data_IF_775137395201
#
_entry.id   IF_775137395201
#
_cell.length_a   1.000
_cell.length_b   1.000
_cell.length_c   1.000
_cell.angle_alpha   90.00
_cell.angle_beta   90.00
_cell.angle_gamma   90.00
#
_symmetry.space_group_name_H-M   'P 1'
#
loop_
_entity.id
_entity.type
_entity.pdbx_description
1 polymer ?
#
# COMPACT_ATOMS: atom_id res chain seq x y z
N UNK A 1 13.14 0.02 -49.36
CA UNK A 1 11.76 -0.78 -49.93
C UNK A 1 11.62 -2.54 -50.92
N UNK A 2 12.48 -3.35 -50.01
CA UNK A 2 12.72 -4.55 -50.67
C UNK A 2 11.73 -5.36 -50.28
N UNK A 3 11.36 -6.58 -51.47
CA UNK A 3 10.21 -7.74 -51.17
C UNK A 3 10.41 -8.71 -50.17
N UNK A 4 10.28 -9.58 -49.39
CA UNK A 4 10.78 -9.96 -48.69
C UNK A 4 10.85 -11.36 -48.98
N UNK A 5 10.27 -11.58 -50.48
CA UNK A 5 10.39 -13.20 -51.43
C UNK A 5 10.81 -12.74 -53.00
N UNK A 6 11.69 -13.35 -53.43
CA UNK A 6 11.66 -13.01 -55.16
C UNK A 6 10.20 -13.03 -55.58
N UNK A 7 10.06 -11.78 -55.89
CA UNK A 7 8.92 -11.63 -57.48
C UNK A 7 9.30 -11.20 -58.65
N UNK A 8 9.11 -11.69 -59.77
CA UNK A 8 9.59 -11.44 -61.05
C UNK A 8 9.05 -10.55 -61.15
N UNK A 9 7.90 -10.04 -60.96
CA UNK A 9 6.75 -8.84 -61.47
C UNK A 9 7.56 -7.68 -61.02
N UNK A 10 8.24 -7.80 -59.78
CA UNK A 10 8.29 -6.57 -58.79
C UNK A 10 10.34 -6.36 -59.27
N UNK A 11 10.56 -7.20 -59.91
CA UNK A 11 12.52 -6.78 -60.93
C UNK A 11 12.72 -5.64 -61.99
N UNK A 12 11.90 -4.53 -61.79
CA UNK A 12 11.80 -3.58 -62.51
C UNK A 12 13.00 -2.39 -62.29
N UNK A 13 13.59 -1.76 -63.14
CA UNK A 13 14.28 -0.45 -62.99
C UNK A 13 13.56 0.71 -62.72
N UNK A 14 13.79 1.32 -61.61
CA UNK A 14 13.10 2.36 -60.92
C UNK A 14 13.46 3.91 -61.09
N UNK A 15 13.36 4.67 -62.13
CA UNK A 15 14.30 6.25 -61.96
C UNK A 15 15.67 6.10 -61.94
N UNK A 16 16.01 5.29 -63.33
CA UNK A 16 17.63 4.90 -62.94
C UNK A 16 18.63 3.98 -61.90
N UNK A 17 17.49 3.67 -60.79
CA UNK A 17 17.58 2.98 -59.90
C UNK A 17 17.65 1.07 -60.13
N UNK A 18 18.36 0.43 -60.15
CA UNK A 18 18.13 -1.06 -60.15
C UNK A 18 17.65 -1.77 -58.78
N UNK A 19 16.79 -2.70 -59.40
CA UNK A 19 15.63 -3.25 -58.87
C UNK A 19 16.60 -4.52 -57.22
N UNK A 20 16.50 -4.02 -55.82
CA UNK A 20 17.08 -5.30 -55.19
C UNK A 20 17.10 -6.77 -55.63
N UNK A 21 17.99 -7.86 -55.41
CA UNK A 21 17.60 -9.03 -55.13
C UNK A 21 16.44 -9.84 -55.47
N UNK A 22 15.74 -9.45 -54.17
CA UNK A 22 14.41 -9.88 -54.43
C UNK A 22 13.17 -9.09 -55.19
N UNK A 23 13.45 -8.54 -55.64
CA UNK A 23 12.42 -7.05 -56.55
C UNK A 23 12.31 -5.99 -55.40
N UNK A 24 11.54 -5.12 -55.97
CA UNK A 24 10.66 -3.78 -55.01
C UNK A 24 9.55 -4.15 -53.90
N UNK A 25 9.36 -3.75 -53.05
CA UNK A 25 8.08 -4.13 -52.41
C UNK A 25 6.69 -3.53 -52.99
N UNK A 26 6.49 -3.33 -53.68
CA UNK A 26 5.34 -2.22 -54.29
C UNK A 26 5.63 -2.39 -56.17
N UNK A 27 4.46 -2.58 -56.52
CA UNK A 27 4.32 -2.45 -58.16
C UNK A 27 5.01 -1.48 -58.73
N UNK A 28 4.78 -1.12 -59.62
CA UNK A 28 5.24 0.06 -60.47
C UNK A 28 4.42 1.28 -60.29
N UNK A 29 2.90 1.28 -60.29
CA UNK A 29 1.81 2.01 -60.01
C UNK A 29 1.62 2.47 -58.77
N UNK A 30 2.04 1.37 -58.07
CA UNK A 30 2.17 1.70 -56.48
C UNK A 30 3.68 2.88 -56.10
N UNK A 31 4.62 2.48 -56.87
CA UNK A 31 5.65 3.13 -56.90
C UNK A 31 5.54 4.56 -57.55
N UNK A 32 5.40 4.95 -58.39
CA UNK A 32 4.93 5.92 -59.21
C UNK A 32 3.58 6.96 -58.26
N UNK A 33 2.80 6.40 -57.50
CA UNK A 33 1.75 7.15 -56.87
C UNK A 33 2.69 7.75 -55.40
N UNK A 34 3.55 6.67 -55.04
CA UNK A 34 4.14 7.05 -53.79
C UNK A 34 5.28 7.87 -53.68
N UNK A 35 5.87 8.00 -55.49
CA UNK A 35 6.63 8.87 -56.21
C UNK A 35 6.28 10.33 -55.84
N UNK A 36 4.36 10.51 -56.68
CA UNK A 36 3.64 11.37 -56.62
C UNK A 36 3.57 12.42 -55.30
N UNK A 37 3.33 11.21 -54.13
CA UNK A 37 3.12 11.49 -52.91
C UNK A 37 4.45 12.37 -52.08
N UNK A 38 5.69 12.15 -52.64
CA UNK A 38 6.88 12.81 -52.10
C UNK A 38 7.25 11.56 -51.20
N UNK A 39 6.90 9.92 -51.40
CA UNK A 39 7.38 9.45 -50.37
C UNK A 39 8.63 8.52 -50.05
N UNK A 40 8.93 8.71 -51.51
CA UNK A 40 9.95 8.11 -51.50
C UNK A 40 11.53 9.00 -51.38
N UNK A 41 12.24 8.63 -50.54
CA UNK A 41 13.74 9.23 -50.57
C UNK A 41 14.78 8.61 -51.55
N UNK A 42 15.16 9.45 -52.15
CA UNK A 42 16.15 9.46 -53.20
C UNK A 42 17.70 9.79 -52.44
N UNK A 43 18.36 8.58 -52.04
CA UNK A 43 19.74 8.92 -51.84
C UNK A 43 20.55 9.86 -52.99
N UNK A 44 21.41 10.89 -52.42
CA UNK A 44 22.15 11.35 -52.55
C UNK A 44 23.62 11.77 -52.73
N UNK A 45 24.22 11.61 -53.32
CA UNK A 45 25.89 11.80 -53.27
C UNK A 45 26.68 13.06 -52.60
N UNK A 46 27.75 12.56 -52.27
CA UNK A 46 28.29 14.14 -51.44
C UNK A 46 28.21 15.58 -52.24
N UNK A 47 28.47 15.39 -53.80
CA UNK A 47 27.85 16.22 -54.64
C UNK A 47 26.48 16.67 -54.81
N UNK A 48 25.20 16.19 -54.18
CA UNK A 48 24.05 16.08 -54.36
C UNK A 48 23.10 15.38 -55.61
N UNK A 49 23.90 15.42 -56.59
CA UNK A 49 23.27 13.92 -57.50
C UNK A 49 22.94 13.22 -57.13
N UNK A 50 21.62 12.13 -58.04
CA UNK A 50 21.26 10.52 -57.17
C UNK A 50 22.61 9.51 -56.98
N UNK A 51 22.63 8.89 -55.90
CA UNK A 51 23.48 8.11 -55.85
C UNK A 51 22.97 6.49 -56.51
N UNK A 52 23.15 5.96 -57.24
CA UNK A 52 22.41 4.87 -57.71
C UNK A 52 22.87 3.54 -57.17
N UNK A 53 23.96 3.71 -56.27
CA UNK A 53 24.73 2.44 -56.00
C UNK A 53 23.87 2.04 -54.62
N UNK A 54 22.46 3.36 -53.60
CA UNK A 54 22.08 3.12 -52.79
C UNK A 54 20.54 2.98 -52.47
N UNK A 55 20.53 2.19 -51.93
CA UNK A 55 18.76 1.65 -52.44
C UNK A 55 17.75 2.94 -51.70
N UNK A 56 16.72 2.85 -52.16
CA UNK A 56 15.86 3.77 -51.60
C UNK A 56 14.80 3.18 -51.03
N UNK A 57 14.80 4.31 -50.11
CA UNK A 57 14.07 4.28 -48.91
C UNK A 57 12.45 4.97 -49.08
N UNK A 58 11.54 4.25 -48.19
CA UNK A 58 10.24 5.13 -47.69
C UNK A 58 10.48 6.18 -46.93
N UNK A 59 10.09 7.15 -47.12
CA UNK A 59 9.87 8.10 -46.01
C UNK A 59 8.85 7.55 -45.07
N UNK A 60 8.89 7.45 -43.57
CA UNK A 60 7.86 7.22 -42.55
C UNK A 60 7.74 8.14 -41.57
N UNK A 61 6.94 9.23 -41.50
CA UNK A 61 6.13 10.21 -40.58
C UNK A 61 6.05 9.88 -39.13
N UNK A 62 6.54 10.16 -38.35
CA UNK A 62 5.82 9.78 -36.72
C UNK A 62 4.57 9.91 -36.28
N UNK A 63 3.75 10.68 -37.03
CA UNK A 63 1.99 11.19 -36.57
C UNK A 63 1.22 10.02 -37.65
N UNK A 64 1.95 9.74 -38.56
CA UNK A 64 1.12 8.67 -38.86
C UNK A 64 1.46 7.19 -38.58
N UNK A 65 2.46 6.74 -37.37
CA UNK A 65 2.51 5.74 -36.99
C UNK A 65 1.82 5.07 -35.85
N UNK A 66 0.92 4.25 -36.16
CA UNK A 66 -0.34 3.81 -35.06
C UNK A 66 0.58 2.97 -33.65
N UNK A 67 1.88 3.43 -34.07
CA UNK A 67 2.68 2.27 -32.91
C UNK A 67 2.49 0.71 -33.20
N UNK A 68 3.63 0.11 -32.03
CA UNK A 68 3.22 -1.34 -31.93
C UNK A 68 2.01 -1.99 -31.21
N UNK A 69 1.55 -2.84 -31.08
CA UNK A 69 0.40 -3.69 -30.48
C UNK A 69 1.25 -4.19 -29.14
N UNK A 70 0.58 -3.57 -27.99
CA UNK A 70 1.49 -3.90 -27.16
C UNK A 70 1.10 -5.53 -26.71
N UNK A 71 2.66 -6.41 -26.56
CA UNK A 71 2.46 -7.87 -26.15
C UNK A 71 2.54 -7.89 -24.92
N UNK A 72 2.52 -9.14 -24.40
CA UNK A 72 2.35 -9.37 -22.80
C UNK A 72 3.84 -9.56 -21.86
N UNK A 73 4.65 -8.87 -22.61
CA UNK A 73 6.21 -8.76 -22.19
C UNK A 73 6.03 -7.57 -21.95
N UNK A 74 6.40 -6.43 -20.52
CA UNK A 74 6.40 -5.10 -20.59
C UNK A 74 8.29 -5.08 -20.17
N UNK A 75 9.55 -5.16 -20.59
CA UNK A 75 10.65 -5.19 -20.21
C UNK A 75 11.00 -3.42 -20.37
N UNK A 76 10.02 -2.74 -20.44
CA UNK A 76 10.40 -1.27 -20.60
C UNK A 76 10.08 -0.61 -19.46
N UNK A 77 9.54 -1.50 -18.42
CA UNK A 77 8.94 -0.35 -17.01
C UNK A 77 10.19 -0.99 -15.87
N UNK A 78 11.06 -0.41 -15.31
CA UNK A 78 11.89 -0.70 -14.62
C UNK A 78 10.70 -0.25 -12.91
N UNK A 79 11.66 -1.47 -12.00
CA UNK A 79 11.20 -1.42 -10.84
C UNK A 79 11.26 0.02 -9.91
N UNK A 80 10.88 0.35 -9.14
CA UNK A 80 11.06 1.35 -7.71
C UNK A 80 11.93 1.60 -7.07
N UNK A 81 13.11 2.07 -7.71
CA UNK A 81 14.81 2.53 -7.74
C UNK A 81 14.88 3.10 -6.29
N UNK A 82 15.51 3.03 -5.12
CA UNK A 82 15.99 3.88 -3.92
C UNK A 82 15.55 5.05 -3.62
N UNK A 83 16.09 5.94 -5.17
CA UNK A 83 16.16 7.34 -5.25
C UNK A 83 15.10 7.78 -6.10
N UNK A 84 14.20 7.19 -6.38
CA UNK A 84 12.93 7.23 -7.04
C UNK A 84 12.36 8.60 -6.64
N UNK A 85 11.62 9.79 -7.18
CA UNK A 85 10.72 10.73 -6.99
C UNK A 85 9.48 10.07 -6.21
N UNK A 86 8.83 8.67 -6.84
CA UNK A 86 7.67 8.26 -6.65
C UNK A 86 7.51 7.50 -5.21
N UNK A 87 9.07 7.00 -4.66
CA UNK A 87 9.42 6.21 -3.37
C UNK A 87 8.99 6.35 -2.39
N UNK A 88 7.61 6.22 -1.89
CA UNK A 88 7.39 6.44 -0.30
C UNK A 88 7.59 5.51 0.64
N UNK A 89 8.75 4.57 0.47
CA UNK A 89 9.08 3.65 1.57
C UNK A 89 8.30 2.53 1.87
N UNK A 90 7.12 2.16 0.96
CA UNK A 90 6.55 0.90 1.22
C UNK A 90 7.29 -0.06 0.58
N UNK A 91 7.74 -0.98 1.32
CA UNK A 91 8.97 -2.17 0.37
C UNK A 91 8.53 -2.91 -0.40
N UNK A 92 6.92 -2.85 -1.18
CA UNK A 92 6.52 -3.63 -2.07
C UNK A 92 5.66 -2.98 -3.19
N UNK A 93 6.47 -1.25 -2.61
CA UNK A 93 5.60 -0.55 -4.02
C UNK A 93 5.64 -1.14 -5.50
N UNK A 94 4.74 -0.50 -6.30
CA UNK A 94 4.45 -1.11 -7.54
C UNK A 94 4.94 0.18 -8.46
N UNK A 95 5.48 0.42 -9.60
CA UNK A 95 6.17 1.75 -10.31
C UNK A 95 4.75 2.43 -10.76
N UNK A 96 3.99 3.46 -10.32
CA UNK A 96 3.45 4.13 -11.23
C UNK A 96 2.97 4.19 -12.77
N UNK A 97 4.04 3.85 -13.47
CA UNK A 97 4.20 3.52 -14.75
C UNK A 97 3.14 2.20 -14.92
N UNK A 98 3.70 1.45 -14.39
CA UNK A 98 2.77 -0.01 -14.66
C UNK A 98 1.09 0.12 -14.27
N UNK A 99 1.08 0.77 -13.52
CA UNK A 99 0.13 1.06 -13.09
C UNK A 99 -1.48 2.05 -14.09
N UNK A 100 -0.38 2.94 -14.57
CA UNK A 100 -1.23 4.05 -15.47
C UNK A 100 -1.51 3.30 -16.84
N UNK A 101 -0.28 2.34 -17.56
CA UNK A 101 -0.70 1.39 -18.50
C UNK A 101 -1.97 0.49 -18.52
N UNK A 102 -2.27 -0.08 -17.36
CA UNK A 102 -2.82 -0.97 -16.89
C UNK A 102 -4.20 -0.89 -16.97
N UNK A 103 -4.08 0.63 -16.36
CA UNK A 103 -5.90 1.40 -15.65
C UNK A 103 -6.15 1.94 -17.53
N UNK A 104 -5.05 2.59 -18.14
CA UNK A 104 -5.48 3.17 -19.41
C UNK A 104 -5.73 2.04 -20.41
N UNK A 105 -5.77 1.12 -20.26
CA UNK A 105 -5.55 -0.51 -21.08
C UNK A 105 -7.48 -0.64 -20.83
N UNK A 106 -7.46 -0.63 -19.31
CA UNK A 106 -8.68 -1.46 -19.02
C UNK A 106 -9.98 -0.45 -18.67
N UNK A 107 -9.55 0.63 -18.59
CA UNK A 107 -10.86 1.58 -17.83
C UNK A 107 -10.76 3.12 -18.85
N UNK A 108 -11.91 3.79 -19.01
CA UNK A 108 -12.09 5.06 -19.13
C UNK A 108 -12.10 6.02 -17.93
N UNK A 109 -12.10 7.55 -18.05
CA UNK A 109 -11.93 8.69 -17.29
C UNK A 109 -13.68 8.33 -16.62
N UNK A 110 -13.73 8.15 -15.38
CA UNK A 110 -14.95 8.02 -14.78
C UNK A 110 -15.22 6.95 -14.16
N UNK A 111 -14.54 5.62 -15.27
CA UNK A 111 -15.00 4.38 -14.17
C UNK A 111 -14.24 4.00 -12.88
N UNK A 112 -14.56 3.03 -12.54
CA UNK A 112 -14.51 2.85 -11.14
C UNK A 112 -13.35 1.49 -11.31
N UNK A 113 -12.28 1.66 -10.36
CA UNK A 113 -10.57 0.68 -10.79
C UNK A 113 -11.07 0.32 -8.64
N UNK A 114 -10.99 -1.19 -8.37
CA UNK A 114 -10.69 -1.66 -7.75
C UNK A 114 -9.70 -2.38 -7.29
N UNK A 115 -8.99 -2.25 -5.89
CA UNK A 115 -7.83 -2.50 -5.75
C UNK A 115 -7.62 -3.29 -4.15
N UNK A 116 -8.59 -5.07 -4.03
CA UNK A 116 -8.51 -4.95 -2.24
C UNK A 116 -7.12 -5.47 -2.11
N UNK A 117 -5.81 -5.01 -3.02
CA UNK A 117 -4.26 -5.39 -1.87
C UNK A 117 -3.57 -4.47 -2.02
N UNK A 118 -4.35 -3.14 -1.67
CA UNK A 118 -4.11 -1.50 -1.87
C UNK A 118 -2.22 -1.17 -1.98
N UNK A 119 -1.85 -1.77 -0.50
CA UNK A 119 -0.86 -1.30 -0.13
C UNK A 119 -0.22 -0.10 0.11
N UNK A 120 0.68 0.14 -1.02
CA UNK A 120 1.35 1.29 -0.56
C UNK A 120 0.96 2.32 -1.85
N UNK A 121 -0.76 2.12 -2.04
CA UNK A 121 -1.59 3.34 -2.71
C UNK A 121 -1.00 3.66 -4.30
N UNK A 122 -0.40 2.76 -4.43
CA UNK A 122 -0.26 3.47 -6.27
C UNK A 122 -1.44 2.93 -7.53
N UNK A 123 -1.94 2.08 -7.36
CA UNK A 123 -3.00 1.87 -7.88
C UNK A 123 -4.10 2.87 -7.86
N UNK A 124 -4.38 3.41 -6.58
CA UNK A 124 -5.80 4.43 -6.23
C UNK A 124 -5.09 6.00 -6.78
N UNK A 125 -3.71 5.78 -5.79
CA UNK A 125 -3.10 7.20 -6.54
C UNK A 125 -3.27 7.54 -7.92
N UNK A 126 -2.73 6.42 -8.61
CA UNK A 126 -2.85 6.45 -10.38
C UNK A 126 -4.17 6.89 -10.74
N UNK A 127 -5.54 5.71 -10.53
CA UNK A 127 -6.43 6.03 -11.01
C UNK A 127 -6.79 7.42 -10.92
N UNK A 128 -6.59 8.35 -9.51
CA UNK A 128 -7.38 9.36 -9.32
C UNK A 128 -6.73 10.75 -10.27
N UNK A 129 -5.20 10.50 -10.74
CA UNK A 129 -4.61 11.37 -11.46
C UNK A 129 -5.23 11.27 -13.01
N UNK A 130 -5.18 10.16 -13.08
CA UNK A 130 -6.17 9.32 -14.38
C UNK A 130 -7.74 9.77 -14.23
N UNK A 131 -8.20 10.17 -13.27
CA UNK A 131 -10.07 10.80 -13.18
C UNK A 131 -10.58 9.34 -13.13
N UNK A 132 -10.38 8.72 -12.40
CA UNK A 132 -11.49 7.61 -11.96
C UNK A 132 -11.59 7.15 -10.96
N UNK A 133 -12.67 7.32 -10.46
CA UNK A 133 -12.95 6.48 -8.84
C UNK A 133 -12.13 5.19 -8.31
N UNK A 134 -11.83 5.29 -6.99
CA UNK A 134 -11.16 4.02 -7.25
C UNK A 134 -11.78 3.70 -5.30
N UNK A 135 -11.81 1.97 -5.29
CA UNK A 135 -11.88 1.64 -4.01
C UNK A 135 -10.33 0.97 -3.56
N UNK A 136 -9.98 1.15 -2.44
CA UNK A 136 -8.69 0.14 -1.52
C UNK A 136 -8.83 -0.37 -0.63
N UNK A 137 -8.42 -1.59 -0.45
CA UNK A 137 -8.25 -2.08 0.43
C UNK A 137 -7.79 -3.04 0.76
N UNK A 138 -7.22 -3.26 2.41
CA UNK A 138 -5.82 -3.93 2.18
C UNK A 138 -6.52 -4.84 4.05
N UNK A 139 -5.60 -5.47 4.69
CA UNK A 139 -6.31 -5.80 5.98
C UNK A 139 -5.11 -4.86 7.04
N UNK A 140 -4.06 -4.48 6.51
CA UNK A 140 -2.76 -3.34 7.49
C UNK A 140 -3.26 -2.19 7.42
N UNK A 141 -3.72 -2.04 8.86
CA UNK A 141 -3.99 -0.36 8.79
C UNK A 141 -3.18 0.51 8.38
N UNK A 142 -1.62 -0.17 8.61
CA UNK A 142 -0.36 0.65 8.24
C UNK A 142 -0.43 0.85 6.51
N UNK A 143 -0.75 -0.23 5.75
CA UNK A 143 -0.82 -0.04 4.31
C UNK A 143 -1.91 1.36 4.10
N UNK A 144 -2.79 1.58 4.87
CA UNK A 144 -4.02 2.30 4.28
C UNK A 144 -3.70 3.72 5.22
N UNK A 145 -3.23 3.51 6.09
CA UNK A 145 -2.12 4.60 6.54
C UNK A 145 -1.47 5.46 5.72
N UNK A 146 -0.78 5.22 5.12
CA UNK A 146 0.66 5.17 3.88
C UNK A 146 -0.27 5.47 2.80
N UNK A 147 -0.97 4.68 2.32
CA UNK A 147 -2.26 5.39 1.09
C UNK A 147 -3.10 5.91 1.11
N UNK A 148 -3.30 6.63 2.43
CA UNK A 148 -4.21 8.04 3.20
C UNK A 148 -2.98 8.88 2.60
N UNK A 149 -2.09 9.11 3.58
CA UNK A 149 -0.96 10.14 3.01
C UNK A 149 -0.43 9.86 2.16
N UNK A 150 -0.17 9.22 1.04
CA UNK A 150 0.21 9.86 -0.31
C UNK A 150 -1.16 10.22 -1.03
N UNK A 151 -2.20 9.95 -0.89
CA UNK A 151 -3.57 10.37 -1.61
C UNK A 151 -3.56 11.62 -1.19
N UNK A 152 -3.41 12.32 -0.19
CA UNK A 152 -3.39 13.46 1.00
C UNK A 152 -2.29 14.71 0.43
N UNK A 153 -1.16 13.92 -0.47
CA UNK A 153 0.02 14.77 -0.60
C UNK A 153 -0.39 14.71 -2.07
N UNK A 154 -1.00 14.22 -2.75
CA UNK A 154 -1.65 14.42 -3.91
C UNK A 154 -2.58 15.44 -4.38
N UNK A 155 -3.23 15.82 -3.60
CA UNK A 155 -4.59 16.81 -3.91
C UNK A 155 -4.28 17.61 -4.22
N UNK A 156 -5.07 18.69 -4.29
CA UNK A 156 -5.18 19.35 -4.86
C UNK A 156 -6.72 20.33 -4.44
N UNK A 157 -6.69 21.64 -5.35
CA UNK A 157 -8.48 22.26 -4.49
C UNK A 157 -9.17 22.21 -5.03
N UNK A 158 -9.03 20.81 -6.07
CA UNK A 158 -10.41 21.12 -7.08
C UNK A 158 -10.50 19.00 -6.65
N UNK A 159 -9.78 18.63 -5.81
CA UNK A 159 -9.59 17.03 -5.61
C UNK A 159 -10.98 16.51 -4.85
N UNK A 160 -11.88 15.96 -5.11
CA UNK A 160 -12.71 15.20 -4.66
C UNK A 160 -12.53 14.89 -3.24
N UNK A 161 -13.25 14.58 -2.23
CA UNK A 161 -13.12 14.05 -0.88
C UNK A 161 -13.21 12.81 -0.87
N UNK A 162 -12.33 11.87 -0.44
CA UNK A 162 -12.24 10.54 -0.46
C UNK A 162 -12.47 10.17 1.14
N UNK A 163 -13.12 8.91 1.50
CA UNK A 163 -12.93 8.45 3.07
C UNK A 163 -12.23 7.49 3.12
N UNK A 164 -11.51 6.73 4.56
CA UNK A 164 -10.83 5.84 5.25
C UNK A 164 -11.82 5.82 6.12
N UNK A 165 -12.28 4.73 6.02
CA UNK A 165 -12.48 3.55 7.39
C UNK A 165 -11.92 1.89 7.77
N UNK A 166 -11.77 2.05 8.55
CA UNK A 166 -10.43 1.21 9.26
C UNK A 166 -11.52 0.55 10.40
N UNK A 167 -11.45 -1.03 9.86
CA UNK A 167 -12.33 -1.97 10.82
C UNK A 167 -11.90 -1.68 12.47
N UNK A 168 -12.56 -1.04 13.44
CA UNK A 168 -12.69 -0.73 14.90
C UNK A 168 -12.38 -2.33 15.49
N UNK A 169 -11.07 -2.58 16.35
CA UNK A 169 -11.09 -3.65 17.39
C UNK A 169 -11.62 -3.75 18.24
N UNK A 170 -12.56 -5.04 18.91
CA UNK A 170 -13.32 -4.80 20.27
C UNK A 170 -11.99 -4.66 21.02
N UNK A 171 -11.96 -4.12 22.89
CA UNK A 171 -11.21 -4.39 23.65
C UNK A 171 -11.29 -5.92 24.23
N UNK A 172 -12.38 -6.54 24.37
CA UNK A 172 -12.74 -7.75 24.73
C UNK A 172 -11.76 -8.94 24.20
N UNK A 173 -12.22 -8.63 22.97
CA UNK A 173 -11.68 -9.96 21.68
C UNK A 173 -10.18 -9.79 22.04
N UNK A 174 -9.44 -8.45 21.59
CA UNK A 174 -8.21 -8.14 21.89
C UNK A 174 -7.61 -8.50 23.34
N UNK A 175 -8.13 -8.44 24.29
CA UNK A 175 -7.83 -8.21 25.34
C UNK A 175 -7.41 -9.98 25.91
N UNK A 176 -8.71 -10.65 25.89
CA UNK A 176 -8.91 -12.00 25.78
C UNK A 176 -8.14 -13.07 25.21
N UNK A 177 -7.81 -12.92 23.72
CA UNK A 177 -7.32 -13.62 22.69
C UNK A 177 -5.53 -14.44 23.20
N UNK A 178 -5.72 -15.40 22.21
CA UNK A 178 -4.44 -15.51 22.59
C UNK A 178 -3.40 -15.12 23.09
N UNK A 179 -2.37 -15.42 23.90
CA UNK A 179 -1.25 -14.29 24.15
C UNK A 179 -0.33 -14.44 22.99
N UNK A 180 0.36 -15.81 22.74
CA UNK A 180 1.00 -15.39 21.24
C UNK A 180 0.81 -14.55 19.96
N UNK A 181 -0.89 -15.25 19.52
CA UNK A 181 -1.29 -14.86 18.33
C UNK A 181 -1.33 -13.37 17.79
N UNK A 182 -1.74 -12.80 19.46
CA UNK A 182 -1.62 -11.22 19.92
C UNK A 182 -0.82 -10.40 19.55
N UNK A 183 0.30 -10.76 20.46
CA UNK A 183 2.16 -10.48 20.12
C UNK A 183 2.21 -10.57 18.77
N UNK A 184 2.26 -11.18 18.23
CA UNK A 184 2.30 -11.51 17.10
C UNK A 184 1.46 -10.44 16.12
N UNK A 185 0.74 -10.68 16.04
CA UNK A 185 -0.57 -9.67 15.29
C UNK A 185 -0.22 -8.27 15.59
N UNK A 186 -0.48 -7.48 17.02
CA UNK A 186 -0.11 -6.43 16.92
C UNK A 186 0.93 -6.03 16.64
N UNK A 187 2.64 -6.82 16.60
CA UNK A 187 3.86 -6.36 16.02
C UNK A 187 3.51 -6.23 14.81
N UNK A 188 2.62 -7.25 14.04
CA UNK A 188 2.70 -7.04 12.50
C UNK A 188 1.95 -5.61 12.30
N UNK A 189 0.98 -5.16 13.02
CA UNK A 189 0.09 -4.10 12.83
C UNK A 189 1.16 -2.57 13.06
N UNK A 190 2.12 -2.79 14.01
CA UNK A 190 2.83 -1.88 14.27
C UNK A 190 3.80 -1.87 13.16
N UNK A 191 4.11 -2.67 12.20
CA UNK A 191 4.80 -2.85 11.09
C UNK A 191 6.23 -3.41 11.19
N UNK A 192 6.28 -4.13 12.80
CA UNK A 192 7.18 -4.63 13.27
C UNK A 192 7.79 -5.98 13.01
N UNK A 193 8.49 -7.00 13.25
CA UNK A 193 8.67 -8.29 12.91
C UNK A 193 8.74 -9.37 14.23
N UNK A 194 7.92 -10.14 14.23
CA UNK A 194 7.75 -10.84 15.33
C UNK A 194 8.46 -12.52 15.68
N UNK A 195 8.92 -12.16 17.14
CA UNK A 195 9.45 -13.87 16.84
C UNK A 195 8.98 -14.93 16.88
N UNK A 196 9.20 -15.72 15.88
CA UNK A 196 8.30 -17.08 15.56
C UNK A 196 8.63 -18.42 16.30
N UNK A 197 9.46 -17.90 17.71
CA UNK A 197 9.78 -19.40 18.45
C UNK A 197 9.54 -18.59 19.86
N UNK A 198 9.20 -19.18 21.14
CA UNK A 198 9.30 -18.86 22.70
C UNK A 198 10.79 -19.51 22.68
N UNK A 199 12.13 -19.40 22.35
CA UNK A 199 12.97 -19.65 23.30
C UNK A 199 14.38 -18.44 23.59
N UNK A 200 14.06 -18.56 24.90
CA UNK A 200 15.21 -17.82 25.34
C UNK A 200 15.15 -16.31 25.55
N UNK A 201 14.29 -15.62 24.75
CA UNK A 201 14.45 -14.26 24.10
C UNK A 201 14.19 -13.23 25.02
N UNK A 202 14.82 -13.59 26.56
CA UNK A 202 15.06 -12.48 27.53
C UNK A 202 13.30 -11.52 28.19
N UNK A 203 12.28 -11.97 27.68
CA UNK A 203 11.34 -11.41 27.66
C UNK A 203 10.67 -10.78 25.96
N UNK A 204 11.22 -10.44 25.03
CA UNK A 204 11.65 -9.79 23.96
C UNK A 204 10.34 -10.21 23.45
N UNK A 205 9.74 -9.69 21.94
CA UNK A 205 8.66 -10.94 21.48
C UNK A 205 8.68 -10.12 19.81
N UNK A 206 9.40 -8.81 19.55
CA UNK A 206 10.03 -8.61 18.45
C UNK A 206 10.83 -7.54 18.07
N UNK A 207 11.11 -7.33 17.15
CA UNK A 207 11.69 -5.89 16.94
C UNK A 207 11.06 -5.04 15.83
N UNK A 208 11.50 -3.75 15.67
CA UNK A 208 11.33 -3.05 14.64
C UNK A 208 11.56 -3.36 13.38
N UNK A 209 11.72 -2.83 12.24
CA UNK A 209 12.12 -2.90 10.79
C UNK A 209 13.57 -1.88 11.18
N UNK A 210 13.89 -1.55 11.87
CA UNK A 210 15.34 -0.65 12.16
C UNK A 210 15.85 -1.71 13.56
N UNK A 211 15.45 -2.65 13.50
CA UNK A 211 16.05 -3.51 14.85
C UNK A 211 15.63 -3.41 16.24
N UNK A 212 14.92 -2.29 16.63
CA UNK A 212 14.77 -1.61 17.85
C UNK A 212 13.66 -2.75 18.72
N UNK A 213 14.14 -3.24 19.72
CA UNK A 213 13.17 -4.80 20.25
C UNK A 213 11.75 -4.03 20.72
N UNK A 214 10.82 -4.74 20.50
CA UNK A 214 9.55 -4.24 20.91
C UNK A 214 9.08 -5.67 21.86
N UNK A 215 8.82 -4.90 23.51
CA UNK A 215 7.79 -5.86 24.20
C UNK A 215 6.47 -5.55 23.96
N UNK A 216 5.80 -6.68 24.33
CA UNK A 216 4.05 -6.64 23.94
C UNK A 216 3.84 -6.98 25.35
N UNK A 217 2.61 -6.31 25.87
CA UNK A 217 1.40 -6.68 27.77
C UNK A 217 0.62 -6.48 26.85
N UNK A 218 -0.75 -7.21 27.15
CA UNK A 218 -1.82 -7.46 27.36
C UNK A 218 -2.46 -7.16 28.71
N UNK A 219 -1.90 -6.36 29.60
CA UNK A 219 -2.74 -6.07 30.92
C UNK A 219 -2.22 -4.73 30.90
N UNK A 220 -3.45 -3.67 31.36
CA UNK A 220 -3.53 -2.73 31.51
C UNK A 220 -2.72 -2.13 32.85
N UNK A 221 -2.46 -0.50 32.99
CA UNK A 221 -1.46 0.01 34.21
C UNK A 221 -0.48 -1.02 34.49
N UNK A 222 0.14 -0.78 33.28
CA UNK A 222 1.76 -1.25 33.20
C UNK A 222 2.57 -0.06 33.96
N UNK A 223 3.15 -0.53 35.32
CA UNK A 223 3.70 -0.36 36.50
C UNK A 223 5.08 0.05 36.02
N UNK A 224 6.13 0.33 37.00
CA UNK A 224 7.50 1.10 37.07
C UNK A 224 8.49 -0.41 36.86
N UNK A 225 8.04 -1.90 37.42
CA UNK A 225 8.52 -2.88 37.36
C UNK A 225 8.83 -3.47 35.85
N UNK A 226 7.63 -3.18 35.17
CA UNK A 226 7.82 -3.62 33.82
C UNK A 226 8.79 -3.01 32.61
N UNK A 227 8.88 -1.51 33.29
CA UNK A 227 10.03 -0.42 32.54
C UNK A 227 10.69 -0.58 32.69
N UNK A 228 11.79 -1.23 34.14
CA UNK A 228 13.08 -1.63 35.10
C UNK A 228 13.22 -2.88 33.93
N UNK A 229 12.52 -4.38 33.98
CA UNK A 229 12.51 -4.86 33.42
C UNK A 229 12.65 -5.18 31.97
N UNK A 230 12.32 -3.90 31.17
CA UNK A 230 12.42 -3.93 29.73
C UNK A 230 13.45 -3.69 29.67
N UNK A 231 13.67 -2.40 29.92
CA UNK A 231 15.03 -1.46 29.73
C UNK A 231 16.33 -2.49 30.09
N UNK A 232 16.36 -3.77 31.00
CA UNK A 232 17.44 -4.23 31.40
C UNK A 232 17.61 -5.19 30.16
N UNK A 233 15.96 -5.74 29.86
CA UNK A 233 16.34 -6.94 28.52
C UNK A 233 16.87 -6.17 27.19
N UNK A 234 16.92 -4.69 27.12
CA UNK A 234 17.18 -4.18 25.13
C UNK A 234 18.48 -3.98 25.92
N UNK A 235 18.83 -3.43 27.08
CA UNK A 235 20.55 -3.43 26.90
C UNK A 235 21.46 -4.94 26.84
N UNK A 236 20.89 -6.08 27.09
CA UNK A 236 21.51 -7.23 26.71
C UNK A 236 20.83 -7.91 25.56
N UNK A 237 20.09 -7.15 24.62
CA UNK A 237 19.67 -7.47 23.31
C UNK A 237 21.05 -7.02 22.07
N UNK A 238 21.01 -5.84 22.22
CA UNK A 238 21.88 -5.43 21.60
C UNK A 238 22.75 -3.75 22.21
N UNK A 239 23.76 -4.26 22.93
CA UNK A 239 24.46 -3.27 23.25
C UNK A 239 25.13 -2.40 22.30
N UNK A 240 25.35 -2.85 21.21
CA UNK A 240 26.07 -1.51 20.47
C UNK A 240 24.78 -0.29 19.56
N UNK A 241 23.83 -1.10 19.39
CA UNK A 241 22.08 -0.78 18.50
C UNK A 241 21.98 0.48 19.66
N UNK A 242 21.94 -0.34 21.05
CA UNK A 242 21.27 0.86 22.05
C UNK A 242 22.29 1.73 21.89
N UNK A 243 23.42 2.09 22.14
CA UNK A 243 24.01 3.22 22.46
C UNK A 243 24.10 3.91 21.46
N UNK A 244 24.02 3.24 20.14
CA UNK A 244 23.95 4.22 18.63
C UNK A 244 22.64 4.72 18.71
N UNK A 245 21.27 4.35 19.32
CA UNK A 245 19.88 4.82 19.12
C UNK A 245 20.01 5.94 20.05
N UNK A 246 20.53 5.56 21.36
CA UNK A 246 21.06 6.68 22.92
C UNK A 246 21.84 7.72 21.85
N UNK A 247 23.06 7.88 21.64
CA UNK A 247 23.81 9.04 21.23
C UNK A 247 22.91 9.74 19.76
N UNK A 248 21.64 9.14 18.58
CA UNK A 248 21.12 9.68 18.02
C UNK A 248 19.85 10.41 18.89
N UNK A 249 19.46 9.93 19.80
CA UNK A 249 18.23 10.53 20.34
C UNK A 249 16.85 9.80 19.93
N UNK A 250 17.00 8.51 19.63
CA UNK A 250 16.14 7.57 18.87
C UNK A 250 16.03 6.67 20.00
N UNK A 251 14.73 6.40 19.45
CA UNK A 251 13.66 5.21 21.00
C UNK A 251 14.80 3.62 21.00
N UNK A 252 15.23 3.64 21.89
CA UNK A 252 16.06 2.02 22.30
C UNK A 252 15.22 1.16 22.79
N UNK A 253 13.85 0.99 22.97
CA UNK A 253 12.97 -0.12 22.68
C UNK A 253 11.26 0.40 22.67
N UNK A 254 10.54 -0.22 22.33
CA UNK A 254 9.07 0.24 22.25
C UNK A 254 8.63 -0.96 23.01
N UNK A 255 7.60 -0.33 23.61
CA UNK A 255 6.57 -1.05 24.99
C UNK A 255 5.30 -0.83 24.33
N UNK A 256 4.26 -2.15 23.70
CA UNK A 256 3.13 -1.90 23.49
C UNK A 256 2.12 -2.03 24.82
N UNK A 257 1.19 -1.62 25.17
CA UNK A 257 0.04 -2.31 26.11
C UNK A 257 -1.45 -1.75 25.84
N UNK A 258 -2.27 -2.36 26.72
CA UNK A 258 -3.45 -1.22 26.53
C UNK A 258 -3.43 -0.25 27.38
N UNK A 259 -2.97 -0.07 28.59
CA UNK A 259 -2.59 1.11 29.05
C UNK A 259 -1.12 1.02 29.97
N UNK A 260 -0.77 2.21 30.09
CA UNK A 260 0.59 2.74 30.90
C UNK A 260 -0.11 3.78 32.52
N UNK A 261 0.17 3.13 33.82
CA UNK A 261 0.46 3.47 34.97
C UNK A 261 1.01 4.98 35.28
N UNK A 262 0.89 5.43 36.01
CA UNK A 262 1.56 7.09 36.03
C UNK A 262 3.12 6.66 36.52
N UNK A 263 3.58 5.30 37.33
CA UNK A 263 4.56 5.05 37.62
C UNK A 263 5.87 4.91 36.46
N UNK A 264 5.15 3.92 35.34
CA UNK A 264 6.00 3.19 34.15
C UNK A 264 5.96 5.10 33.33
N UNK A 265 5.24 5.69 33.36
CA UNK A 265 5.09 7.32 32.44
C UNK A 265 6.23 8.04 33.09
N UNK A 266 6.44 8.12 34.79
CA UNK A 266 7.37 8.30 35.44
C UNK A 266 8.70 8.01 35.15
N UNK A 267 8.59 7.12 35.04
CA UNK A 267 9.99 5.64 34.93
C UNK A 267 10.72 6.16 33.82
N UNK A 268 9.72 5.91 32.93
CA UNK A 268 10.08 6.30 31.38
C UNK A 268 10.82 8.08 30.78
N UNK A 269 10.20 9.23 31.65
CA UNK A 269 10.88 10.73 31.48
C UNK A 269 11.98 10.69 32.61
N UNK A 270 12.10 9.80 33.53
CA UNK A 270 13.55 9.71 34.13
C UNK A 270 14.68 9.32 33.90
N UNK A 271 14.02 8.45 32.71
CA UNK A 271 15.49 7.12 31.96
C UNK A 271 15.70 8.71 30.63
N UNK A 272 14.83 9.00 29.97
CA UNK A 272 15.05 10.23 29.38
C UNK A 272 15.39 11.36 29.11
N UNK A 273 15.61 11.98 30.67
CA UNK A 273 15.93 13.01 31.66
C UNK A 273 17.39 12.85 31.85
N UNK A 274 17.11 12.05 32.62
CA UNK A 274 18.88 11.57 33.64
C UNK A 274 19.94 10.96 32.82
N UNK A 275 19.13 9.84 31.49
CA UNK A 275 19.96 9.20 31.05
C UNK A 275 20.21 8.90 29.63
N UNK A 276 18.98 9.73 28.75
CA UNK A 276 19.23 9.91 27.95
C UNK A 276 18.85 9.08 27.16
N UNK A 277 17.75 8.30 27.76
CA UNK A 277 17.22 6.84 27.11
C UNK A 277 15.85 7.15 26.89
N UNK A 278 15.86 7.05 25.83
CA UNK A 278 13.77 6.61 25.13
C UNK A 278 13.43 5.72 25.02
N UNK A 279 12.39 5.21 25.69
CA UNK A 279 11.88 4.38 25.66
C UNK A 279 10.26 4.67 25.21
N UNK A 280 9.66 4.18 23.94
CA UNK A 280 8.14 4.28 23.59
C UNK A 280 7.21 3.44 24.52
N UNK A 281 6.61 4.07 25.23
CA UNK A 281 5.24 3.61 24.91
C UNK A 281 3.83 3.68 24.25
N UNK A 282 3.59 2.84 23.62
CA UNK A 282 2.70 2.41 22.87
C UNK A 282 1.53 2.09 23.12
N UNK A 283 0.08 2.61 23.02
CA UNK A 283 -1.50 1.90 23.80
C UNK A 283 -2.13 1.19 22.37
N UNK A 284 -2.21 0.34 22.97
CA UNK A 284 -2.73 -0.49 21.64
C UNK A 284 -3.94 0.01 21.24
N UNK A 285 -4.51 0.72 21.32
CA UNK A 285 -5.55 2.12 20.56
C UNK A 285 -4.59 3.03 19.60
N UNK A 286 -3.38 3.31 19.85
CA UNK A 286 -2.39 3.74 19.06
C UNK A 286 -2.13 3.48 17.58
N UNK A 287 -1.83 2.10 18.14
CA UNK A 287 -1.67 0.81 16.87
C UNK A 287 -2.69 0.94 16.05
N UNK A 288 -3.68 0.09 16.37
CA UNK A 288 -5.35 -0.11 15.77
C UNK A 288 -6.18 0.34 16.17
N UNK A 289 -7.25 1.27 15.66
CA UNK A 289 -8.75 1.82 15.98
C UNK A 289 -9.36 0.94 16.83
N UNK A 290 -9.80 1.09 17.94
CA UNK A 290 -10.54 0.21 18.79
C UNK A 290 -12.24 1.25 18.86
N UNK A 291 -12.84 0.22 19.07
CA UNK A 291 -14.23 0.61 19.65
C UNK A 291 -14.91 0.45 20.70
N UNK A 292 -14.77 2.28 20.68
CA UNK A 292 -15.61 2.67 22.40
C UNK A 292 -17.01 1.67 22.59
N UNK A 293 -16.54 0.83 23.46
CA UNK A 293 -18.53 0.39 24.19
C UNK A 293 -19.06 1.94 24.62
N UNK A 294 -20.17 1.88 24.43
CA UNK A 294 -21.38 2.19 25.28
C UNK A 294 -21.04 1.82 26.86
N UNK A 295 -21.34 3.07 27.34
CA UNK A 295 -21.65 2.95 28.73
C UNK A 295 -23.02 2.30 28.93
N UNK A 296 -23.52 1.68 29.56
CA UNK A 296 -24.49 1.05 29.93
C UNK A 296 -24.88 1.21 31.25
N UNK A 297 -26.10 2.01 31.57
CA UNK A 297 -26.87 1.66 33.11
C UNK A 297 -28.11 1.18 32.74
N UNK A 298 -28.34 0.27 33.60
CA UNK A 298 -29.89 -0.50 33.92
C UNK A 298 -30.26 0.37 34.93
N UNK A 299 -31.27 0.90 34.80
CA UNK A 299 -32.64 1.27 36.27
C UNK A 299 -33.70 0.13 36.30
N UNK A 300 -34.05 -0.17 37.50
CA UNK A 300 -34.93 -1.29 37.72
C UNK A 300 -35.83 -0.76 38.61
N UNK A 301 -37.24 -1.09 38.33
CA UNK A 301 -38.76 -0.38 38.95
C UNK A 301 -39.08 -1.51 39.54
N UNK A 302 -39.49 -1.74 40.44
CA UNK A 302 -40.22 -3.08 41.33
C UNK A 302 -41.40 -2.55 41.42
N UNK A 303 -42.39 -3.40 40.34
CA UNK A 303 -43.74 -2.58 40.40
C UNK A 303 -44.61 -3.82 40.94
N UNK A 304 -44.31 -4.34 42.04
CA UNK A 304 -44.85 -5.06 43.72
C UNK A 304 -45.63 -6.03 43.01
N UNK A 305 -46.23 -7.02 43.86
CA UNK A 305 -46.83 -8.23 43.18
C UNK A 305 -48.73 -8.11 43.39
N UNK A 306 -48.75 -9.26 42.17
CA UNK A 306 -50.44 -9.56 41.89
C UNK A 306 -51.18 -9.72 43.05
N UNK A 307 -52.35 -9.64 42.90
CA UNK A 307 -53.06 -10.58 43.79
C UNK A 307 -53.18 -11.92 43.53
N UNK A 308 -52.33 -12.65 42.78
CA UNK A 308 -52.01 -14.12 42.67
C UNK A 308 -50.42 -14.80 43.26
N UNK A 309 -49.56 -13.29 43.64
CA UNK A 309 -48.37 -13.49 44.05
C UNK A 309 -47.15 -13.52 43.32
N UNK A 310 -47.62 -13.21 42.22
CA UNK A 310 -46.26 -12.63 40.95
C UNK A 310 -46.26 -11.08 41.14
N UNK A 311 -44.97 -11.10 41.17
CA UNK A 311 -43.59 -9.92 41.03
C UNK A 311 -43.19 -9.39 39.79
N UNK A 312 -43.90 -7.99 39.52
CA UNK A 312 -43.65 -7.59 38.25
C UNK A 312 -42.39 -6.70 38.68
N UNK A 313 -41.33 -6.54 37.66
CA UNK A 313 -40.29 -5.58 37.49
C UNK A 313 -39.96 -5.14 36.21
N UNK A 314 -39.99 -3.70 36.05
CA UNK A 314 -39.50 -3.02 35.07
C UNK A 314 -38.07 -2.80 35.16
N UNK A 315 -37.56 -3.11 33.95
CA UNK A 315 -35.93 -2.57 33.70
C UNK A 315 -36.27 -1.33 32.45
N UNK A 316 -35.36 -0.34 32.74
CA UNK A 316 -35.23 0.43 31.47
C UNK A 316 -33.50 0.28 31.28
N UNK A 317 -32.67 -0.07 29.87
CA UNK A 317 -31.29 0.46 29.42
C UNK A 317 -30.97 1.14 28.67
N UNK A 318 -30.42 1.83 29.06
CA UNK A 318 -29.87 3.41 28.64
C UNK A 318 -27.99 3.19 28.04
N UNK A 319 -27.99 3.54 26.92
CA UNK A 319 -26.63 3.21 26.42
C UNK A 319 -26.26 4.75 26.32
N UNK A 320 -25.31 5.29 26.41
CA UNK A 320 -24.44 6.51 26.03
C UNK A 320 -22.75 6.31 25.62
N UNK A 321 -22.96 6.90 24.20
CA UNK A 321 -21.20 7.03 23.42
C UNK A 321 -20.72 7.87 23.28
N UNK A 322 -20.09 8.56 23.28
CA UNK A 322 -19.23 9.20 23.22
C UNK A 322 -18.97 9.81 21.70
N UNK A 323 -18.83 8.30 21.23
CA UNK A 323 -18.96 8.34 19.62
C UNK A 323 -19.92 8.10 18.93
N UNK A 324 -20.98 8.15 18.99
CA UNK A 324 -22.38 7.40 18.88
C UNK A 324 -22.04 5.87 18.83
N UNK A 325 -23.68 5.20 19.00
CA UNK A 325 -23.57 4.04 19.25
C UNK A 325 -23.37 3.12 17.86
N UNK A 326 -22.18 2.63 17.36
CA UNK A 326 -22.37 2.08 15.98
C UNK A 326 -22.85 0.55 16.66
N UNK A 327 -24.32 0.31 15.99
CA UNK A 327 -24.68 -0.89 15.51
C UNK A 327 -24.07 -1.72 14.38
N UNK A 328 -22.84 -2.55 15.16
CA UNK A 328 -22.15 -3.72 14.28
C UNK A 328 -23.56 -4.35 13.91
N UNK A 329 -23.78 -4.49 12.91
CA UNK A 329 -24.99 -5.64 12.17
C UNK A 329 -24.87 -6.46 13.09
N UNK A 330 -25.96 -6.63 13.59
CA UNK A 330 -26.00 -7.71 14.65
C UNK A 330 -26.38 -9.06 13.96
N UNK A 331 -26.02 -10.26 13.22
CA UNK A 331 -26.44 -10.73 12.35
C UNK A 331 -27.25 -11.43 13.72
N UNK A 332 -28.25 -11.77 13.86
CA UNK A 332 -29.01 -12.23 14.81
C UNK A 332 -29.52 -14.19 14.45
N UNK A 333 -28.57 -14.08 13.47
CA UNK A 333 -28.59 -15.73 12.98
C UNK A 333 -27.25 -16.33 12.99
N UNK A 334 -26.00 -15.33 13.71
CA UNK A 334 -24.68 -16.01 13.74
C UNK A 334 -24.84 -17.88 14.30
N UNK A 335 -24.45 -18.35 13.68
CA UNK A 335 -24.21 -19.86 14.11
C UNK A 335 -22.49 -20.51 14.04
N UNK A 336 -22.09 -20.65 14.90
CA UNK A 336 -20.69 -20.64 15.45
C UNK A 336 -20.32 -21.51 14.55
N UNK A 337 -21.11 -22.39 13.77
CA UNK A 337 -20.63 -23.77 12.50
C UNK A 337 -20.32 -23.81 11.35
N UNK A 338 -20.39 -23.05 10.58
CA UNK A 338 -19.65 -22.57 9.35
C UNK A 338 -19.04 -21.10 9.22
N UNK A 339 -17.70 -21.78 9.70
CA UNK A 339 -16.47 -20.55 9.61
C UNK A 339 -16.72 -20.16 8.26
N UNK A 340 -16.44 -18.65 7.84
CA UNK A 340 -16.03 -17.73 6.66
C UNK A 340 -16.17 -18.91 5.21
#
# INVERSE_FOLDING_TARGET
>A
MTSPNPRPNMMYEWMGYGFPEKGWRYEKETMQKLHDEGRIHYPKNKAGHPDYSKRLALKRYLNEQQGEILGNFWGDIQNVQAHAKERIGYPTQKPEALLERIINMASNEGDTVLDPFVGGGTTVAVAERLKRNWIGIDQSVQAIKVSELRLEKQRNLFSAPFIVQLHKYDYDTLRYSNAFEFEQWIIQQYGGIPNIKQKGDLGLDGKSKDGIPIQVKRSDGIGRNIIDNFFSAIQRFDKTLFEQNKADNKPVGVLIAFSFGKGAIQEVARLRNHEGVIIELLPVDQVVPMAKKPTLRIEFTDLGADKKGLREIEFQAFGESPVGIEFYAWDFNYEAEPGF
#
